data_IF_543516384697
#
_entry.id   IF_543516384697
#
_cell.length_a   1.000
_cell.length_b   1.000
_cell.length_c   1.000
_cell.angle_alpha   90.00
_cell.angle_beta   90.00
_cell.angle_gamma   90.00
#
_symmetry.space_group_name_H-M   'P 1'
#
loop_
_entity.id
_entity.type
_entity.pdbx_description
1 polymer ?
#
# COMPACT_ATOMS: atom_id res chain seq x y z
N UNK A 1 27.07 1.11 -0.88
CA UNK A 1 27.44 0.23 0.00
C UNK A 1 25.49 0.53 0.19
N UNK A 2 24.18 0.50 -0.19
CA UNK A 2 23.09 0.64 0.04
C UNK A 2 22.45 -0.08 0.98
N UNK A 3 22.66 0.15 2.22
CA UNK A 3 22.00 -0.85 3.34
C UNK A 3 20.20 0.14 2.94
N UNK A 4 19.40 -0.67 2.78
CA UNK A 4 18.02 -0.68 2.26
C UNK A 4 17.62 0.51 4.48
N UNK A 5 17.23 1.09 4.39
CA UNK A 5 16.86 1.87 5.11
C UNK A 5 16.41 0.81 6.41
N UNK A 6 16.01 0.90 7.93
CA UNK A 6 15.39 -0.03 8.65
C UNK A 6 13.90 -0.21 8.39
N UNK A 7 13.66 0.87 7.85
CA UNK A 7 12.53 1.49 7.80
C UNK A 7 11.33 0.13 6.45
N UNK A 8 12.22 -0.26 5.50
CA UNK A 8 12.16 -0.85 4.50
C UNK A 8 12.61 -1.57 4.16
N UNK A 9 12.99 -2.36 5.27
CA UNK A 9 13.18 -4.07 5.58
C UNK A 9 11.93 -5.38 5.73
N UNK A 10 10.41 -4.76 6.24
CA UNK A 10 9.47 -5.25 6.12
C UNK A 10 8.29 -4.38 5.50
N UNK A 11 7.12 -5.49 4.82
CA UNK A 11 6.19 -4.80 4.72
C UNK A 11 5.73 -3.85 5.34
N UNK A 12 5.27 -4.06 6.70
CA UNK A 12 4.68 -3.26 7.96
C UNK A 12 5.70 -2.04 8.14
N UNK A 13 6.94 -1.96 7.99
CA UNK A 13 7.90 -0.93 8.33
C UNK A 13 7.49 0.64 6.63
N UNK A 14 8.06 -0.55 5.47
CA UNK A 14 7.85 -0.06 4.69
C UNK A 14 6.22 1.09 4.72
N UNK A 15 5.41 0.68 4.92
CA UNK A 15 3.86 0.55 5.00
C UNK A 15 3.34 2.24 5.84
N UNK A 16 4.59 1.89 7.26
CA UNK A 16 4.83 2.96 8.17
C UNK A 16 4.96 3.98 7.83
N UNK A 17 6.31 3.80 7.11
CA UNK A 17 7.22 4.65 6.63
C UNK A 17 6.94 5.87 5.63
N UNK A 18 5.78 4.96 4.25
CA UNK A 18 5.06 5.92 3.68
C UNK A 18 3.95 6.83 4.14
N UNK A 19 3.45 5.99 5.30
CA UNK A 19 2.19 6.59 6.23
C UNK A 19 3.12 7.86 6.67
N UNK A 20 3.72 8.33 7.38
CA UNK A 20 4.45 9.24 8.22
C UNK A 20 5.28 10.39 7.41
N UNK A 21 6.06 9.74 5.96
CA UNK A 21 6.78 11.01 5.33
C UNK A 21 5.58 11.49 4.15
N UNK A 22 4.30 10.74 3.52
CA UNK A 22 3.98 11.25 2.60
C UNK A 22 2.23 11.78 3.04
N UNK A 23 1.69 10.69 3.91
CA UNK A 23 0.32 10.74 4.37
C UNK A 23 0.27 11.78 5.21
N UNK A 24 0.59 11.65 6.07
CA UNK A 24 0.46 12.63 7.74
C UNK A 24 1.28 14.00 7.05
N UNK A 25 2.01 14.13 5.96
CA UNK A 25 2.76 14.97 5.52
C UNK A 25 1.41 16.46 4.30
N UNK A 26 0.50 15.40 4.12
CA UNK A 26 -0.13 16.15 3.29
C UNK A 26 0.26 15.75 1.86
N UNK A 27 1.31 15.26 1.10
CA UNK A 27 1.76 15.03 -0.24
C UNK A 27 0.76 14.03 -0.21
N UNK A 28 0.08 12.78 -0.15
CA UNK A 28 -0.66 11.44 -0.22
C UNK A 28 -1.95 11.50 0.04
N UNK A 29 -3.37 11.86 -0.61
CA UNK A 29 -4.30 11.87 0.13
C UNK A 29 -4.60 10.97 1.52
N UNK A 30 -4.87 11.12 2.33
CA UNK A 30 -5.15 9.55 3.59
C UNK A 30 -6.15 8.26 3.05
N UNK A 31 -7.23 8.44 2.71
CA UNK A 31 -7.60 7.52 1.13
C UNK A 31 -6.89 6.75 0.60
N UNK A 32 -5.75 7.29 0.18
CA UNK A 32 -5.06 5.70 -0.49
C UNK A 32 -3.84 5.52 0.38
N UNK A 33 -3.56 6.29 1.25
CA UNK A 33 -2.67 5.59 2.19
C UNK A 33 -3.28 4.59 3.02
N UNK A 34 -4.81 4.71 3.71
CA UNK A 34 -5.61 3.85 3.75
C UNK A 34 -5.74 2.45 2.91
N UNK A 35 -6.11 2.77 2.13
CA UNK A 35 -6.45 1.70 0.51
C UNK A 35 -5.09 0.54 0.43
N UNK A 36 -3.85 1.65 0.65
CA UNK A 36 -2.82 0.71 0.63
C UNK A 36 -2.60 -0.33 1.65
N UNK A 37 -2.83 -0.13 3.12
CA UNK A 37 -2.85 -1.28 3.86
C UNK A 37 -4.10 -2.15 4.01
N UNK A 38 -4.82 -1.78 3.38
CA UNK A 38 -6.14 -2.79 3.05
C UNK A 38 -5.62 -3.60 2.16
N UNK A 39 -5.29 -3.56 1.09
CA UNK A 39 -4.73 -3.71 0.16
C UNK A 39 -3.63 -5.01 0.61
N UNK A 40 -2.55 -4.43 1.09
CA UNK A 40 -1.58 -5.98 1.87
C UNK A 40 -2.37 -6.22 2.63
N UNK A 41 -3.37 -6.23 2.90
CA UNK A 41 -4.39 -7.22 4.26
C UNK A 41 -5.14 -8.36 3.49
N UNK A 42 -5.62 -7.82 2.02
CA UNK A 42 -6.03 -8.56 1.11
C UNK A 42 -5.31 -9.76 0.77
N UNK A 43 -4.13 -9.38 0.15
CA UNK A 43 -3.29 -10.10 -0.32
C UNK A 43 -2.48 -10.94 0.58
N UNK A 44 -1.92 -10.71 1.89
CA UNK A 44 -2.03 -11.83 3.32
C UNK A 44 -3.11 -12.73 3.26
N UNK A 45 -4.62 -12.74 3.25
CA UNK A 45 -5.08 -13.39 3.26
C UNK A 45 -5.35 -14.18 2.18
N UNK A 46 -5.28 -13.87 0.77
CA UNK A 46 -4.88 -14.42 -0.72
C UNK A 46 -3.66 -15.69 -1.20
N UNK A 47 -2.86 -15.28 -0.12
CA UNK A 47 -1.55 -15.99 -0.06
C UNK A 47 -1.74 -17.15 0.87
N UNK A 48 -2.34 -16.75 1.89
CA UNK A 48 -1.80 -17.55 3.18
C UNK A 48 -3.45 -18.42 3.30
N UNK A 49 -4.36 -17.98 2.71
CA UNK A 49 -5.92 -18.49 3.76
C UNK A 49 -6.29 -19.51 2.51
N UNK A 50 -6.70 -20.53 3.40
CA UNK A 50 -7.63 -22.12 2.68
C UNK A 50 -8.30 -21.56 1.99
N UNK A 51 -9.18 -20.53 2.03
CA UNK A 51 -10.08 -20.05 1.35
C UNK A 51 -10.08 -18.71 0.56
N UNK A 52 -10.80 -18.73 -0.83
CA UNK A 52 -10.08 -17.75 -1.82
C UNK A 52 -11.09 -16.63 -1.33
N UNK A 53 -9.80 -15.18 -1.82
CA UNK A 53 -10.30 -14.12 -1.94
C UNK A 53 -11.55 -13.75 -2.60
N UNK A 54 -12.62 -13.00 -2.40
CA UNK A 54 -14.08 -12.85 -2.68
C UNK A 54 -13.89 -11.94 -4.71
N UNK A 55 -14.02 -11.95 -5.53
CA UNK A 55 -13.76 -11.15 -6.78
C UNK A 55 -13.88 -10.02 -6.83
N UNK A 56 -15.14 -8.92 -5.61
CA UNK A 56 -15.42 -8.15 -5.63
C UNK A 56 -14.19 -7.30 -4.97
N UNK A 57 -13.37 -7.70 -3.63
CA UNK A 57 -12.24 -7.46 -2.85
C UNK A 57 -11.45 -7.73 -4.21
N UNK A 58 -10.93 -8.60 -5.14
CA UNK A 58 -9.76 -8.36 -5.81
C UNK A 58 -10.37 -7.42 -6.19
N UNK A 59 -10.98 -7.15 -7.11
CA UNK A 59 -11.48 -6.06 -8.19
C UNK A 59 -11.25 -4.85 -7.18
N UNK A 60 -11.50 -4.68 -6.27
CA UNK A 60 -11.56 -3.56 -5.51
C UNK A 60 -9.70 -3.23 -5.25
N UNK A 61 -8.96 -4.46 -4.75
CA UNK A 61 -7.82 -4.34 -4.81
C UNK A 61 -6.81 -3.54 -5.74
N UNK A 62 -7.21 -4.14 -7.14
CA UNK A 62 -6.68 -3.84 -8.09
C UNK A 62 -6.95 -2.22 -8.54
N UNK A 63 -8.17 -1.77 -8.32
CA UNK A 63 -8.30 -0.53 -8.62
C UNK A 63 -7.57 0.49 -7.46
N UNK A 64 -7.64 0.17 -6.41
CA UNK A 64 -7.05 0.70 -5.40
C UNK A 64 -5.07 0.81 -5.46
N UNK A 65 -4.86 0.23 -6.20
CA UNK A 65 -3.76 -0.39 -6.35
C UNK A 65 -3.04 0.23 -7.96
N UNK A 66 -3.90 0.73 -8.62
CA UNK A 66 -3.68 1.94 -10.18
C UNK A 66 -3.71 2.96 -9.49
N UNK A 67 -4.77 3.81 -8.37
CA UNK A 67 -4.97 4.81 -7.72
C UNK A 67 -3.95 5.34 -7.06
N UNK A 68 -3.20 4.19 -6.33
CA UNK A 68 -2.18 4.34 -5.49
C UNK A 68 -0.94 5.00 -6.40
N UNK A 69 -0.45 4.01 -7.39
CA UNK A 69 0.78 4.28 -8.43
C UNK A 69 -0.04 5.48 -9.39
N UNK A 70 -1.14 5.88 -9.68
CA UNK A 70 -1.51 7.78 -10.24
C UNK A 70 -0.72 8.34 -9.12
N UNK A 71 -1.14 8.17 -7.77
CA UNK A 71 -1.14 9.49 -6.99
C UNK A 71 0.71 9.49 -6.42
N UNK A 72 1.17 8.64 -6.52
CA UNK A 72 2.32 8.40 -6.73
C UNK A 72 3.47 8.95 -7.61
N UNK A 73 2.69 8.83 -9.03
CA UNK A 73 3.75 9.48 -10.28
C UNK A 73 2.94 10.86 -10.28
N UNK A 74 2.42 11.44 -9.70
CA UNK A 74 1.58 13.05 -9.45
C UNK A 74 2.99 13.33 -8.49
N UNK A 75 3.17 12.88 -7.98
CA UNK A 75 3.77 13.40 -7.03
C UNK A 75 5.02 13.34 -7.05
N UNK A 76 5.92 12.90 -8.28
CA UNK A 76 7.30 12.58 -8.36
C UNK A 76 7.33 13.92 -10.22
N UNK A 77 5.92 13.95 -10.42
CA UNK A 77 6.23 14.72 -11.35
C UNK A 77 6.07 16.48 -11.20
#
# INVERSE_FOLDING_TARGET
RGHAPEATKTHGAVHSAFALEFVKTGQIPREIGRALGQVQDIRLLADYAAEPVPLEKAEWSVVQAAAFVAAVRDLLS
#
